data_IF_941277222486
#
_entry.id   IF_941277222486
#
_cell.length_a   1.000
_cell.length_b   1.000
_cell.length_c   1.000
_cell.angle_alpha   90.00
_cell.angle_beta   90.00
_cell.angle_gamma   90.00
#
_symmetry.space_group_name_H-M   'P 1'
#
loop_
_entity.id
_entity.type
_entity.pdbx_description
1 polymer ?
#
# COMPACT_ATOMS: atom_id res chain seq x y z
N UNK A 1 26.23 -19.30 -25.41
CA UNK A 1 24.85 -18.52 -25.40
C UNK A 1 24.69 -18.14 -23.75
N UNK A 2 25.50 -16.67 -23.80
CA UNK A 2 25.66 -15.96 -22.72
C UNK A 2 24.71 -14.52 -22.47
N UNK A 3 24.02 -14.22 -23.33
CA UNK A 3 23.69 -13.17 -23.00
C UNK A 3 21.92 -13.16 -23.36
N UNK A 4 21.13 -13.40 -23.31
CA UNK A 4 19.69 -13.63 -23.55
C UNK A 4 19.05 -12.55 -23.00
N UNK A 5 18.71 -11.46 -23.58
CA UNK A 5 17.94 -10.30 -23.20
C UNK A 5 16.72 -10.58 -22.60
N UNK A 6 16.24 -11.48 -23.20
CA UNK A 6 14.37 -12.03 -22.81
C UNK A 6 14.38 -12.52 -20.74
N UNK A 7 15.68 -12.73 -20.63
CA UNK A 7 15.89 -13.25 -19.27
C UNK A 7 16.00 -12.12 -18.50
N UNK A 8 16.28 -10.95 -18.49
CA UNK A 8 16.82 -9.48 -17.78
C UNK A 8 15.58 -9.39 -16.80
N UNK A 9 15.94 -9.01 -15.91
CA UNK A 9 14.67 -9.02 -15.07
C UNK A 9 14.07 -7.47 -15.29
N UNK A 10 12.82 -7.61 -15.64
CA UNK A 10 11.48 -6.32 -15.55
C UNK A 10 11.95 -5.31 -14.67
N UNK A 11 12.73 -4.42 -14.67
CA UNK A 11 13.14 -3.33 -13.90
C UNK A 11 12.06 -2.53 -13.51
N UNK A 12 11.25 -2.01 -14.40
CA UNK A 12 10.07 -1.52 -14.08
C UNK A 12 9.30 -2.21 -13.19
N UNK A 13 9.08 -3.57 -13.26
CA UNK A 13 8.12 -3.99 -12.54
C UNK A 13 8.38 -4.05 -11.01
N UNK A 14 9.56 -4.11 -10.40
CA UNK A 14 10.31 -4.08 -9.77
C UNK A 14 10.77 -3.06 -8.72
N UNK A 15 10.83 -1.51 -9.68
CA UNK A 15 10.42 0.00 -8.91
C UNK A 15 8.69 0.22 -8.53
N UNK A 16 7.76 -0.53 -9.71
CA UNK A 16 6.87 -0.23 -9.38
C UNK A 16 6.24 -1.44 -8.22
N UNK A 17 6.87 -1.73 -7.84
CA UNK A 17 6.53 -2.83 -6.83
C UNK A 17 6.98 -2.74 -5.25
N UNK A 18 8.12 -1.79 -5.74
CA UNK A 18 8.84 -1.25 -5.00
C UNK A 18 8.48 0.13 -4.03
N UNK A 19 8.01 1.27 -4.79
CA UNK A 19 7.04 2.55 -4.77
C UNK A 19 5.70 1.79 -4.17
N UNK A 20 5.00 0.56 -4.90
CA UNK A 20 3.84 -0.15 -4.15
C UNK A 20 4.17 0.03 -2.82
N UNK A 21 4.99 -0.95 -2.21
CA UNK A 21 5.64 -1.39 -0.51
C UNK A 21 5.29 -0.18 -0.13
N UNK A 22 6.08 1.04 -0.64
CA UNK A 22 6.88 2.27 0.53
C UNK A 22 5.44 2.93 0.55
N UNK A 23 5.06 3.33 -0.69
CA UNK A 23 3.61 3.86 -0.19
C UNK A 23 2.42 3.20 1.00
N UNK A 24 2.12 2.61 0.53
CA UNK A 24 1.45 1.08 1.41
C UNK A 24 2.04 1.37 3.26
N UNK A 25 3.24 1.26 3.11
CA UNK A 25 3.89 1.30 4.81
C UNK A 25 3.75 3.06 4.78
N UNK A 26 4.14 3.90 4.33
CA UNK A 26 3.61 5.05 4.91
C UNK A 26 2.87 6.03 5.37
N UNK A 27 1.40 5.23 4.02
CA UNK A 27 0.37 5.54 4.78
C UNK A 27 -0.56 4.79 5.85
N UNK A 28 0.24 3.12 5.69
CA UNK A 28 -0.01 2.76 7.35
C UNK A 28 0.13 3.15 8.16
N UNK A 29 1.59 3.74 8.28
CA UNK A 29 2.07 4.60 9.65
C UNK A 29 1.26 5.50 9.36
N UNK A 30 1.15 6.55 8.64
CA UNK A 30 0.69 7.64 9.13
C UNK A 30 -0.95 7.60 9.69
N UNK A 31 -2.13 6.29 8.79
CA UNK A 31 -2.83 6.10 10.02
C UNK A 31 -3.11 5.31 11.33
N UNK A 32 -1.83 4.91 11.75
CA UNK A 32 -1.66 4.43 12.73
C UNK A 32 -1.08 5.37 13.73
N UNK A 33 -0.24 6.54 13.39
CA UNK A 33 0.00 8.07 14.15
C UNK A 33 -1.45 8.82 14.02
N UNK A 34 -1.77 8.68 13.50
CA UNK A 34 -3.41 9.46 12.94
C UNK A 34 -4.06 9.10 14.50
N UNK A 35 -3.97 7.55 15.03
CA UNK A 35 -4.93 6.76 15.49
C UNK A 35 -4.65 6.68 16.78
N UNK A 36 -3.02 7.29 16.92
CA UNK A 36 -2.42 7.53 17.89
C UNK A 36 -2.56 8.82 18.62
N UNK A 37 -2.71 9.57 18.09
CA UNK A 37 -2.96 11.37 18.38
C UNK A 37 -3.98 12.09 18.61
N UNK A 38 -5.28 10.71 18.01
CA UNK A 38 -6.36 10.80 18.30
C UNK A 38 -6.63 10.79 20.25
N UNK A 39 -6.84 11.87 20.81
CA UNK A 39 -6.28 12.05 22.22
C UNK A 39 -7.86 11.44 22.67
N UNK A 40 -9.33 11.89 21.87
CA UNK A 40 -10.63 12.06 22.46
C UNK A 40 -11.33 10.24 22.58
N UNK A 41 -11.70 10.61 23.48
CA UNK A 41 -12.64 9.14 24.14
C UNK A 41 -12.93 8.17 23.49
N UNK A 42 -12.23 7.26 23.93
CA UNK A 42 -12.23 5.75 23.74
C UNK A 42 -12.47 4.89 22.65
N UNK A 43 -13.79 5.34 22.27
CA UNK A 43 -15.40 5.15 20.69
C UNK A 43 -15.42 5.79 20.06
N UNK A 44 -14.82 6.59 19.41
CA UNK A 44 -14.80 7.69 18.28
C UNK A 44 -14.78 6.64 17.17
N UNK A 45 -16.08 6.67 15.89
CA UNK A 45 -15.77 6.10 14.70
C UNK A 45 -14.74 6.41 14.08
N UNK A 46 -14.21 7.63 14.37
CA UNK A 46 -13.23 7.17 13.05
C UNK A 46 -11.83 7.09 13.25
N UNK A 47 -11.23 7.05 15.03
CA UNK A 47 -10.49 5.89 15.26
C UNK A 47 -10.20 4.61 15.02
N UNK A 48 -11.56 4.38 14.76
CA UNK A 48 -11.81 3.05 14.62
C UNK A 48 -11.26 2.61 13.10
N UNK A 49 -12.02 3.85 11.80
CA UNK A 49 -11.29 3.74 10.58
C UNK A 49 -10.22 4.23 10.28
N UNK A 50 -9.59 5.22 11.19
CA UNK A 50 -7.79 5.34 11.32
C UNK A 50 -7.04 3.70 11.20
N UNK A 51 -7.43 2.69 12.42
CA UNK A 51 -7.16 1.56 12.68
C UNK A 51 -7.23 0.67 11.66
N UNK A 52 -8.51 0.46 11.24
CA UNK A 52 -9.04 0.02 9.97
C UNK A 52 -8.13 -0.01 8.56
N UNK A 53 -8.10 1.21 8.46
CA UNK A 53 -7.26 1.65 7.36
C UNK A 53 -5.52 1.35 7.53
N UNK A 54 -4.94 1.67 8.66
CA UNK A 54 -3.71 0.83 9.00
C UNK A 54 -3.72 -0.33 8.95
N UNK A 55 -4.57 -1.44 9.18
CA UNK A 55 -4.33 -2.79 9.12
C UNK A 55 -4.38 -3.07 8.12
N UNK A 56 -4.99 -2.48 7.47
CA UNK A 56 -5.70 -2.46 5.34
C UNK A 56 -4.51 -2.06 4.70
N UNK A 57 -3.01 -1.36 5.22
CA UNK A 57 -2.18 -0.98 5.00
C UNK A 57 -1.00 -1.49 5.13
N UNK A 58 -0.85 -2.37 5.93
CA UNK A 58 -0.20 -3.04 6.73
C UNK A 58 -0.52 -4.91 6.05
N UNK A 59 -1.50 -5.29 5.32
CA UNK A 59 -2.19 -6.63 4.55
C UNK A 59 -1.37 -6.15 3.14
N UNK A 60 -1.73 -4.52 2.74
CA UNK A 60 -1.44 -4.64 1.39
C UNK A 60 0.15 -4.41 1.20
N UNK A 61 0.92 -4.13 2.29
CA UNK A 61 2.33 -4.16 2.18
C UNK A 61 3.01 -5.08 2.22
N UNK A 62 2.71 -6.20 3.17
CA UNK A 62 3.26 -7.19 3.09
C UNK A 62 2.95 -8.39 1.64
N UNK A 63 1.76 -8.26 1.41
CA UNK A 63 1.32 -8.63 -0.59
C UNK A 63 2.17 -8.35 -0.86
N UNK A 64 2.43 -6.31 -1.28
CA UNK A 64 3.05 -6.30 -2.28
C UNK A 64 4.87 -6.76 -2.09
N UNK A 65 4.98 -6.94 -0.73
CA UNK A 65 6.41 -7.20 -0.38
C UNK A 65 6.33 -8.57 -0.52
N UNK A 66 5.71 -9.79 -0.28
CA UNK A 66 5.75 -11.02 -0.56
C UNK A 66 5.86 -10.80 -2.30
N UNK A 67 4.31 -10.36 -2.97
CA UNK A 67 4.77 -10.50 -4.51
C UNK A 67 6.14 -10.11 -4.82
N UNK A 68 6.69 -9.20 -4.54
CA UNK A 68 8.27 -8.65 -4.93
C UNK A 68 9.18 -9.39 -4.76
N UNK A 69 9.17 -10.28 -3.63
CA UNK A 69 9.93 -11.61 -3.14
C UNK A 69 9.47 -12.91 -4.15
N UNK A 70 8.56 -13.02 -4.80
CA UNK A 70 8.44 -14.17 -6.08
C UNK A 70 8.79 -13.82 -6.51
N UNK A 71 8.52 -12.14 -7.22
CA UNK A 71 8.82 -11.78 -8.73
C UNK A 71 10.52 -12.27 -9.02
N UNK A 72 11.37 -11.42 -7.77
CA UNK A 72 12.49 -11.83 -7.63
C UNK A 72 13.15 -13.51 -7.84
N UNK A 73 12.23 -13.87 -7.18
CA UNK A 73 13.24 -15.73 -6.80
C UNK A 73 12.45 -16.54 -8.39
N UNK A 74 11.43 -16.27 -8.70
CA UNK A 74 11.18 -17.18 -9.97
C UNK A 74 11.31 -16.44 -11.18
N UNK A 75 11.52 -15.41 -11.02
CA UNK A 75 11.73 -14.33 -12.67
C UNK A 75 10.75 -14.36 -13.12
N UNK A 76 9.03 -14.63 -13.04
CA UNK A 76 7.60 -14.85 -13.36
C UNK A 76 7.45 -13.09 -13.48
N UNK A 77 7.75 -12.52 -14.31
CA UNK A 77 7.06 -11.28 -14.44
C UNK A 77 5.70 -10.91 -14.81
N UNK A 78 5.38 -12.24 -16.12
CA UNK A 78 4.18 -12.55 -16.91
C UNK A 78 3.36 -12.36 -16.13
N UNK A 79 2.81 -12.61 -14.92
CA UNK A 79 1.35 -13.24 -14.21
C UNK A 79 0.94 -12.60 -13.22
N UNK A 80 1.99 -11.43 -12.36
CA UNK A 80 1.84 -10.78 -10.88
C UNK A 80 0.74 -9.90 -11.05
N UNK A 81 1.08 -9.05 -12.11
CA UNK A 81 1.11 -7.56 -11.82
C UNK A 81 0.26 -6.58 -12.38
N UNK A 82 -0.97 -6.71 -12.58
CA UNK A 82 -1.99 -5.53 -13.23
C UNK A 82 -2.92 -5.25 -11.89
N UNK A 83 -3.34 -6.45 -11.41
CA UNK A 83 -4.76 -6.47 -10.29
C UNK A 83 -4.14 -5.47 -8.94
N UNK A 84 -3.34 -6.57 -8.39
CA UNK A 84 -3.00 -5.64 -7.36
C UNK A 84 -2.70 -4.25 -7.10
N UNK A 85 -1.69 -3.43 -8.16
CA UNK A 85 -1.49 -2.11 -8.30
C UNK A 85 -2.36 -0.91 -8.46
N UNK A 86 -3.41 -1.57 -9.47
CA UNK A 86 -5.17 -0.91 -9.06
C UNK A 86 -5.85 -0.71 -7.81
N UNK A 87 -5.63 -1.69 -6.88
CA UNK A 87 -6.05 -1.96 -5.40
C UNK A 87 -5.42 -1.40 -4.48
N UNK A 88 -4.56 -1.59 -4.28
CA UNK A 88 -3.83 -0.07 -4.07
C UNK A 88 -3.55 1.56 -3.92
N UNK A 89 -3.86 2.09 -5.03
CA UNK A 89 -3.73 3.03 -5.63
C UNK A 89 -5.51 3.16 -5.48
N UNK A 90 -6.63 2.47 -5.35
CA UNK A 90 -7.98 2.68 -5.01
C UNK A 90 -8.37 2.73 -3.39
N UNK A 91 -7.48 1.97 -2.80
CA UNK A 91 -6.79 1.87 -1.41
C UNK A 91 -6.24 3.11 -0.59
N UNK A 92 -5.69 3.67 -1.54
CA UNK A 92 -4.61 5.44 -1.15
C UNK A 92 -6.05 6.49 -1.13
N UNK A 93 -6.62 5.68 -2.23
CA UNK A 93 -7.41 7.32 -2.67
C UNK A 93 -8.99 7.00 -1.94
N UNK A 94 -9.26 6.06 -1.66
CA UNK A 94 -10.41 6.28 -0.18
C UNK A 94 -9.69 6.72 1.32
N UNK A 95 -8.52 6.31 1.35
CA UNK A 95 -7.93 6.86 2.53
C UNK A 95 -7.78 8.24 2.51
N UNK A 96 -7.33 9.17 1.26
CA UNK A 96 -7.10 10.43 0.97
C UNK A 96 -8.63 11.14 1.26
N UNK A 97 -9.41 10.58 0.63
CA UNK A 97 -11.14 11.02 0.57
C UNK A 97 -11.17 10.85 1.60
N UNK A 98 -11.16 10.22 2.80
CA UNK A 98 -11.10 10.01 4.20
C UNK A 98 -10.73 11.18 4.88
N UNK A 99 -9.32 11.24 4.41
CA UNK A 99 -8.66 12.76 5.28
C UNK A 99 -9.38 13.52 4.89
N UNK A 100 -9.56 14.05 3.75
CA UNK A 100 -10.33 15.34 3.20
C UNK A 100 -11.38 15.65 3.61
N UNK A 101 -12.58 14.56 3.28
CA UNK A 101 -13.30 14.82 4.13
C UNK A 101 -13.75 15.03 5.34
N UNK A 102 -12.95 14.32 6.34
CA UNK A 102 -12.24 15.39 8.40
C UNK A 102 -11.94 16.56 8.08
N UNK A 103 -11.13 16.81 7.04
CA UNK A 103 -11.17 18.44 6.93
C UNK A 103 -12.09 19.18 7.30
N UNK A 104 -13.25 19.23 6.08
CA UNK A 104 -14.10 19.81 5.83
C UNK A 104 -15.15 19.97 7.20
N UNK A 105 -14.93 18.96 7.82
CA UNK A 105 -15.99 18.95 8.95
C UNK A 105 -16.22 19.67 9.80
N UNK A 106 -14.38 20.67 10.03
CA UNK A 106 -13.99 21.27 10.87
C UNK A 106 -14.71 22.54 10.77
N UNK A 107 -15.80 22.73 10.72
CA UNK A 107 -17.21 24.51 10.38
C UNK A 107 -18.46 23.74 11.37
#
# INVERSE_FOLDING_TARGET
MLFDPTKWPDWFQIVRLLCAFALTAGFGIHAYNAHKQEIVEVVSPRKWMYWLYSMVFLVASIANFTQLCITLIFRNYEKASFHLGYSTLLLVLSYIALLAGVRRKTF
#
